data_IF_329556573389
#
_entry.id   IF_329556573389
#
_cell.length_a   1.000
_cell.length_b   1.000
_cell.length_c   1.000
_cell.angle_alpha   90.00
_cell.angle_beta   90.00
_cell.angle_gamma   90.00
#
_symmetry.space_group_name_H-M   'P 1'
#
loop_
_entity.id
_entity.type
_entity.pdbx_description
1 polymer ?
#
# COMPACT_ATOMS: atom_id res chain seq x y z
N UNK A 1 -25.43 1.24 -33.97
CA UNK A 1 -25.26 1.17 -33.27
C UNK A 1 -23.48 0.79 -32.58
N UNK A 2 -23.26 2.18 -32.36
CA UNK A 2 -21.67 2.32 -32.08
C UNK A 2 -21.66 1.60 -30.72
N UNK A 3 -20.64 0.94 -30.70
CA UNK A 3 -20.02 0.16 -29.29
C UNK A 3 -18.60 1.43 -28.99
N UNK A 4 -19.10 1.58 -27.81
CA UNK A 4 -17.52 2.98 -27.41
C UNK A 4 -16.37 2.26 -27.81
N UNK A 5 -15.58 2.01 -28.70
CA UNK A 5 -13.93 1.99 -28.44
C UNK A 5 -13.43 2.82 -27.57
N UNK A 6 -13.48 1.98 -26.46
CA UNK A 6 -12.53 2.10 -25.19
C UNK A 6 -11.27 2.10 -25.98
N UNK A 7 -10.10 2.70 -25.42
CA UNK A 7 -8.76 3.10 -26.51
C UNK A 7 -7.99 1.85 -25.67
N UNK A 8 -7.46 1.00 -26.62
CA UNK A 8 -7.08 -0.65 -26.32
C UNK A 8 -6.39 -0.45 -24.93
N UNK A 9 -5.34 0.60 -24.72
CA UNK A 9 -4.71 0.80 -24.12
C UNK A 9 -5.30 1.15 -22.22
N UNK A 10 -6.16 1.93 -22.62
CA UNK A 10 -7.30 1.68 -21.28
C UNK A 10 -8.02 0.47 -21.15
N UNK A 11 -8.72 -0.62 -22.26
CA UNK A 11 -8.70 -2.47 -22.09
C UNK A 11 -7.84 -2.81 -20.98
N UNK A 12 -6.80 -2.51 -21.36
CA UNK A 12 -5.37 -3.13 -21.09
C UNK A 12 -4.90 -3.03 -19.43
N UNK A 13 -5.44 -1.84 -19.31
CA UNK A 13 -5.19 -0.95 -17.51
C UNK A 13 -5.85 -1.53 -16.60
N UNK A 14 -7.28 -1.59 -17.63
CA UNK A 14 -7.99 -2.10 -16.61
C UNK A 14 -8.23 -3.31 -16.41
N UNK A 15 -7.90 -4.66 -16.62
CA UNK A 15 -7.36 -5.27 -16.60
C UNK A 15 -6.15 -5.84 -15.75
N UNK A 16 -4.96 -4.98 -15.70
CA UNK A 16 -3.75 -4.69 -14.93
C UNK A 16 -4.88 -4.39 -13.55
N UNK A 17 -4.84 -3.75 -13.75
CA UNK A 17 -5.40 -3.73 -12.40
C UNK A 17 -6.47 -4.28 -11.72
N UNK A 18 -7.36 -5.08 -12.23
CA UNK A 18 -8.21 -6.26 -12.35
C UNK A 18 -7.57 -7.09 -11.81
N UNK A 19 -6.32 -7.40 -12.34
CA UNK A 19 -4.90 -8.71 -12.24
C UNK A 19 -4.39 -7.68 -10.94
N UNK A 20 -4.16 -6.60 -10.68
CA UNK A 20 -3.18 -6.42 -9.15
C UNK A 20 -4.22 -6.57 -8.35
N UNK A 21 -5.46 -6.09 -8.26
CA UNK A 21 -6.85 -6.32 -7.26
C UNK A 21 -7.33 -7.55 -7.08
N UNK A 22 -7.04 -8.64 -7.49
CA UNK A 22 -7.17 -10.00 -8.06
C UNK A 22 -9.14 -9.98 -8.01
N UNK A 23 -9.53 -9.18 -8.48
CA UNK A 23 -10.83 -8.84 -9.09
C UNK A 23 -11.93 -8.33 -7.67
N UNK A 24 -10.83 -7.47 -6.90
CA UNK A 24 -11.18 -7.29 -5.29
C UNK A 24 -12.57 -6.55 -5.54
N UNK A 25 -12.99 -5.89 -7.02
CA UNK A 25 -13.90 -4.73 -7.07
C UNK A 25 -15.24 -5.62 -7.07
N UNK A 26 -15.13 -6.67 -7.96
CA UNK A 26 -16.20 -7.74 -8.08
C UNK A 26 -16.87 -8.46 -7.17
N UNK A 27 -15.44 -8.47 -6.28
CA UNK A 27 -16.45 -9.24 -4.94
C UNK A 27 -16.67 -8.40 -4.10
N UNK A 28 -16.48 -7.45 -3.62
CA UNK A 28 -16.95 -6.37 -3.17
C UNK A 28 -18.37 -5.78 -3.27
N UNK A 29 -18.77 -5.48 -5.11
CA UNK A 29 -19.96 -5.21 -5.09
C UNK A 29 -21.18 -6.27 -5.08
N UNK A 30 -20.53 -7.52 -4.45
CA UNK A 30 -21.28 -8.72 -4.05
C UNK A 30 -21.73 -8.60 -2.84
N UNK A 31 -21.23 -8.12 -1.75
CA UNK A 31 -21.66 -7.48 -0.80
C UNK A 31 -22.43 -6.43 -0.46
N UNK A 32 -23.49 -6.49 0.26
CA UNK A 32 -24.57 -5.89 0.12
C UNK A 32 -24.38 -4.97 1.15
N UNK A 33 -24.53 -3.52 0.98
CA UNK A 33 -24.39 -2.18 1.41
C UNK A 33 -22.90 -1.24 1.17
N UNK A 34 -22.18 -2.13 0.04
CA UNK A 34 -20.94 -1.25 0.12
C UNK A 34 -20.94 -0.34 -1.21
N UNK A 35 -20.97 0.61 -0.88
CA UNK A 35 -21.25 1.84 -2.07
C UNK A 35 -19.42 2.31 -2.42
N UNK A 36 -19.76 3.06 -3.99
CA UNK A 36 -18.51 4.13 -3.41
C UNK A 36 -17.31 3.79 -4.06
N UNK A 37 -16.90 2.72 -5.07
CA UNK A 37 -15.91 1.85 -5.10
C UNK A 37 -15.13 2.79 -6.02
N UNK A 38 -14.22 3.19 -5.52
CA UNK A 38 -13.34 4.16 -6.41
C UNK A 38 -11.86 3.55 -6.66
N UNK A 39 -11.53 3.33 -7.92
CA UNK A 39 -10.12 2.91 -8.40
C UNK A 39 -9.30 3.94 -8.81
N UNK A 40 -8.58 4.53 -8.67
CA UNK A 40 -7.26 6.02 -9.21
C UNK A 40 -6.50 5.04 -10.36
N UNK A 41 -6.65 5.01 -11.00
CA UNK A 41 -5.55 4.34 -12.27
C UNK A 41 -4.78 5.59 -12.85
N UNK A 42 -3.32 5.01 -12.38
CA UNK A 42 -2.52 5.80 -12.51
C UNK A 42 -1.68 5.18 -13.93
N UNK A 43 -0.89 6.18 -14.64
CA UNK A 43 0.30 5.68 -15.49
C UNK A 43 1.10 5.35 -14.95
N UNK A 44 2.31 4.10 -15.58
CA UNK A 44 3.85 3.64 -15.26
C UNK A 44 4.57 5.26 -15.04
N UNK A 45 5.24 5.26 -14.48
CA UNK A 45 6.26 6.21 -14.25
C UNK A 45 7.56 5.98 -15.49
N UNK A 46 7.87 7.43 -15.80
CA UNK A 46 9.18 7.11 -17.48
C UNK A 46 10.42 6.41 -16.21
N UNK A 47 11.22 5.70 -17.03
CA UNK A 47 12.35 5.14 -17.04
C UNK A 47 13.48 6.45 -16.31
N UNK A 48 13.37 7.75 -16.92
CA UNK A 48 14.11 8.62 -16.30
C UNK A 48 14.03 9.50 -15.06
N UNK A 49 12.31 9.37 -14.40
CA UNK A 49 12.06 9.74 -13.61
C UNK A 49 12.28 8.68 -12.61
N UNK A 50 12.40 7.41 -12.46
CA UNK A 50 12.96 6.60 -11.96
C UNK A 50 14.59 6.96 -11.74
N UNK A 51 15.44 6.99 -12.77
CA UNK A 51 16.71 6.56 -12.79
C UNK A 51 16.88 8.10 -11.53
N UNK A 52 16.19 9.21 -11.88
CA UNK A 52 16.89 10.59 -11.29
C UNK A 52 15.94 10.66 -9.94
N UNK A 53 15.23 9.78 -9.28
CA UNK A 53 15.00 9.57 -7.89
C UNK A 53 16.02 9.45 -7.28
N UNK A 54 16.30 7.97 -8.24
CA UNK A 54 17.75 7.39 -7.33
C UNK A 54 18.60 7.91 -7.03
N UNK A 55 18.93 8.89 -7.87
CA UNK A 55 20.33 9.83 -8.05
C UNK A 55 19.97 10.79 -7.29
N UNK A 56 18.73 11.53 -6.96
CA UNK A 56 18.15 12.58 -5.62
C UNK A 56 18.53 11.69 -4.12
N UNK A 57 18.27 10.64 -4.31
CA UNK A 57 17.92 9.96 -3.07
C UNK A 57 19.28 8.81 -2.43
N UNK A 58 20.56 8.81 -3.50
CA UNK A 58 21.48 8.11 -3.70
C UNK A 58 21.04 6.68 -3.10
N UNK A 59 20.22 6.22 -3.66
CA UNK A 59 20.01 4.75 -3.27
C UNK A 59 19.63 4.42 -4.57
N UNK A 60 19.64 3.04 -4.48
CA UNK A 60 18.71 2.18 -5.60
C UNK A 60 17.50 1.50 -4.92
N UNK A 61 16.74 1.63 -6.10
CA UNK A 61 15.74 0.86 -5.57
C UNK A 61 15.79 -0.37 -5.45
N UNK A 62 14.78 -1.63 -5.26
CA UNK A 62 14.82 -2.82 -5.74
C UNK A 62 13.81 -3.26 -7.03
N UNK A 63 14.24 -4.11 -7.82
CA UNK A 63 13.86 -4.50 -8.83
C UNK A 63 12.59 -4.54 -8.68
N UNK A 64 11.88 -4.86 -8.05
CA UNK A 64 10.54 -5.29 -7.88
C UNK A 64 9.75 -3.93 -7.52
N UNK A 65 9.87 -2.97 -6.73
CA UNK A 65 9.82 -1.46 -6.46
C UNK A 65 9.82 -0.66 -8.32
N UNK A 66 10.97 -0.91 -8.59
CA UNK A 66 10.79 -0.51 -9.88
C UNK A 66 10.08 -0.93 -11.01
N UNK A 67 9.97 -1.99 -11.30
CA UNK A 67 8.70 -2.67 -12.03
C UNK A 67 7.51 -2.15 -11.57
N UNK A 68 6.91 -2.38 -9.98
CA UNK A 68 5.58 -1.37 -9.77
C UNK A 68 5.49 0.23 -9.97
N UNK A 69 6.40 0.88 -10.38
CA UNK A 69 6.64 2.15 -10.36
C UNK A 69 6.58 2.08 -12.05
N UNK A 70 7.12 1.24 -13.04
CA UNK A 70 7.17 1.79 -13.89
C UNK A 70 5.98 0.84 -14.62
N UNK A 71 5.05 -0.22 -13.87
CA UNK A 71 3.65 -0.55 -14.75
C UNK A 71 2.48 0.66 -14.16
N UNK A 72 2.70 0.97 -12.86
CA UNK A 72 2.00 1.83 -12.31
C UNK A 72 2.75 2.90 -11.06
N UNK A 73 2.56 4.45 -11.73
CA UNK A 73 2.90 5.31 -10.66
C UNK A 73 2.23 5.65 -9.25
N UNK A 74 2.30 4.57 -8.33
CA UNK A 74 1.33 4.62 -7.35
C UNK A 74 -0.09 3.62 -8.15
N UNK A 75 -1.14 3.92 -6.89
CA UNK A 75 -2.53 3.40 -7.07
C UNK A 75 -3.44 3.82 -5.55
N UNK A 76 -4.60 4.01 -5.59
CA UNK A 76 -5.50 4.09 -5.07
C UNK A 76 -6.72 3.49 -5.07
N UNK A 77 -7.07 2.75 -4.26
CA UNK A 77 -8.28 1.86 -4.14
C UNK A 77 -9.25 2.47 -3.02
N UNK A 78 -10.50 2.64 -2.79
CA UNK A 78 -11.19 2.90 -1.82
C UNK A 78 -12.57 2.53 -2.34
N UNK A 79 -13.12 2.21 -0.68
CA UNK A 79 -14.51 1.67 -0.70
C UNK A 79 -15.43 1.88 0.57
N UNK A 80 -16.59 2.21 0.14
CA UNK A 80 -17.50 2.84 1.55
C UNK A 80 -18.61 1.83 1.61
N UNK A 81 -19.10 1.63 3.12
CA UNK A 81 -19.59 1.10 3.55
C UNK A 81 -21.71 2.37 3.67
N UNK A 82 -22.74 1.53 3.28
CA UNK A 82 -23.72 2.58 3.88
C UNK A 82 -23.84 1.36 5.03
N UNK A 83 -24.21 2.45 5.51
CA UNK A 83 -25.03 1.68 7.38
C UNK A 83 -26.01 2.77 7.13
N UNK A 84 -27.78 2.31 7.09
CA UNK A 84 -28.77 3.37 7.14
C UNK A 84 -28.61 4.71 5.76
N UNK A 85 -28.78 5.50 6.63
CA UNK A 85 -28.39 6.90 5.32
C UNK A 85 -27.26 7.28 5.11
N UNK A 86 -26.03 6.53 6.08
CA UNK A 86 -24.74 7.31 5.89
C UNK A 86 -23.69 6.29 5.41
N UNK A 87 -22.87 7.18 4.36
CA UNK A 87 -21.99 6.67 4.12
C UNK A 87 -20.40 6.35 4.46
N UNK A 88 -20.14 5.29 5.28
CA UNK A 88 -18.72 5.04 5.91
C UNK A 88 -17.72 4.48 4.79
N UNK A 89 -16.75 5.46 5.26
CA UNK A 89 -15.47 5.04 4.38
C UNK A 89 -14.86 3.89 5.01
N UNK A 90 -14.55 3.18 4.56
CA UNK A 90 -14.05 1.75 5.31
C UNK A 90 -13.15 0.87 4.84
N UNK A 91 -12.63 0.70 3.62
CA UNK A 91 -11.39 0.09 3.01
C UNK A 91 -10.41 1.37 2.07
N UNK A 92 -9.49 1.39 2.71
CA UNK A 92 -8.78 2.39 1.74
C UNK A 92 -7.02 1.37 1.34
N UNK A 93 -6.93 0.91 0.30
CA UNK A 93 -5.76 0.35 -0.18
C UNK A 93 -5.09 1.75 -0.99
N UNK A 94 -3.56 2.03 -0.91
CA UNK A 94 -2.77 2.94 -1.20
C UNK A 94 -1.45 2.73 -1.31
N UNK A 95 -0.78 3.14 -2.45
CA UNK A 95 0.25 3.19 -2.64
C UNK A 95 0.54 4.60 -2.70
N UNK A 96 1.56 5.36 -2.24
CA UNK A 96 2.04 7.02 -2.52
C UNK A 96 2.09 6.39 -3.92
N UNK A 97 2.68 7.54 -4.99
CA UNK A 97 3.31 7.98 -5.92
C UNK A 97 4.57 8.19 -5.78
N UNK A 98 5.62 8.00 -6.98
CA UNK A 98 7.20 7.97 -6.73
C UNK A 98 8.14 9.28 -6.03
N UNK A 99 6.85 10.64 -6.36
CA UNK A 99 7.69 11.98 -6.03
C UNK A 99 7.26 11.92 -4.25
N UNK A 100 6.24 11.31 -3.95
CA UNK A 100 5.90 10.94 -2.49
C UNK A 100 7.00 9.91 -2.01
N UNK A 101 7.47 9.39 -1.76
CA UNK A 101 8.21 8.52 -1.56
C UNK A 101 9.22 9.09 -0.91
N UNK A 102 8.70 10.11 0.29
CA UNK A 102 10.22 10.81 1.27
C UNK A 102 10.93 9.78 2.24
N UNK A 103 12.37 10.25 2.49
CA UNK A 103 13.42 9.62 3.39
C UNK A 103 12.35 9.62 4.74
N UNK A 104 12.76 8.92 5.20
CA UNK A 104 12.23 9.05 7.18
C UNK A 104 13.61 9.35 7.74
N UNK A 105 13.45 10.95 8.20
CA UNK A 105 14.45 11.40 8.62
C UNK A 105 14.99 11.61 10.27
N UNK A 106 14.12 10.55 10.97
CA UNK A 106 14.05 10.14 12.50
C UNK A 106 14.82 9.40 12.93
N UNK A 107 15.80 9.48 14.16
CA UNK A 107 16.22 8.35 14.45
C UNK A 107 15.10 7.58 14.96
N UNK A 108 14.74 6.06 14.63
CA UNK A 108 14.34 4.92 14.56
C UNK A 108 14.98 3.86 15.09
N UNK A 109 14.59 3.39 16.35
CA UNK A 109 14.64 2.09 16.57
C UNK A 109 14.88 1.15 15.71
N UNK A 110 16.40 1.08 15.20
CA UNK A 110 16.12 -0.13 14.55
C UNK A 110 16.96 -1.49 15.56
N UNK A 111 15.88 -2.65 14.74
CA UNK A 111 16.42 -4.04 15.35
C UNK A 111 17.96 -4.15 14.97
N UNK A 112 19.12 -4.32 15.79
CA UNK A 112 20.84 -4.66 15.43
C UNK A 112 21.22 -5.16 14.22
N UNK A 113 19.74 -5.68 13.94
CA UNK A 113 20.23 -5.99 11.88
C UNK A 113 20.31 -5.17 10.84
N UNK A 114 20.16 -3.75 11.47
CA UNK A 114 20.41 -2.98 10.01
C UNK A 114 21.58 -2.04 10.16
N UNK A 115 22.31 -2.11 9.35
CA UNK A 115 23.79 -1.42 9.60
C UNK A 115 23.47 0.43 8.75
N UNK A 116 23.85 1.12 9.36
CA UNK A 116 23.81 2.34 8.88
C UNK A 116 23.97 3.07 7.34
N UNK A 117 23.93 1.80 6.68
CA UNK A 117 23.73 2.30 5.29
C UNK A 117 21.76 1.94 4.91
N UNK A 118 20.97 1.52 5.53
CA UNK A 118 20.12 1.29 5.52
C UNK A 118 19.06 2.83 5.76
N UNK A 119 18.17 2.36 4.68
CA UNK A 119 17.70 3.80 4.38
C UNK A 119 15.91 3.49 4.14
N UNK A 120 14.92 4.41 4.84
CA UNK A 120 13.24 4.25 5.23
C UNK A 120 12.94 5.48 4.06
N UNK A 121 11.81 4.69 3.36
CA UNK A 121 11.02 5.28 2.73
C UNK A 121 9.65 5.45 2.93
N UNK A 122 9.09 6.06 2.78
CA UNK A 122 7.39 6.02 3.27
C UNK A 122 6.72 5.54 2.52
N UNK A 123 5.95 4.73 2.18
CA UNK A 123 5.41 3.77 1.09
C UNK A 123 3.59 4.13 1.00
N UNK A 124 2.89 4.16 2.40
CA UNK A 124 1.94 4.64 2.41
C UNK A 124 1.47 5.32 4.04
N UNK A 125 1.17 6.17 3.87
CA UNK A 125 0.49 7.06 5.20
C UNK A 125 -0.83 7.55 5.50
N UNK A 126 -1.60 6.12 5.26
CA UNK A 126 -3.19 6.70 4.84
C UNK A 126 -3.28 6.09 6.60
N UNK A 127 -2.86 5.52 7.19
CA UNK A 127 -2.89 4.71 8.80
C UNK A 127 -2.90 5.50 9.57
N UNK A 128 -3.61 6.70 9.41
CA UNK A 128 -4.25 7.61 10.01
C UNK A 128 -5.74 8.00 10.07
N UNK A 129 -6.77 7.15 10.12
CA UNK A 129 -8.48 8.07 10.25
C UNK A 129 -8.04 8.61 11.00
N UNK A 130 -6.86 9.87 10.86
CA UNK A 130 -7.13 11.08 11.88
C UNK A 130 -8.16 11.97 11.29
N UNK A 131 -9.23 12.09 12.26
CA UNK A 131 -10.00 12.96 11.89
C UNK A 131 -10.48 13.94 10.41
N UNK A 132 -11.76 13.81 10.07
CA UNK A 132 -11.88 14.86 9.11
C UNK A 132 -11.75 16.50 9.48
N UNK A 133 -10.33 17.01 8.91
CA UNK A 133 -10.12 18.38 9.04
C UNK A 133 -11.36 19.19 9.17
N UNK A 134 -11.90 19.78 10.52
CA UNK A 134 -12.49 20.78 10.63
C UNK A 134 -12.37 21.74 10.28
N UNK A 135 -13.19 22.14 8.55
CA UNK A 135 -13.23 23.27 7.51
C UNK A 135 -12.78 24.23 9.28
N UNK A 136 -11.76 24.80 9.56
CA UNK A 136 -11.46 25.67 10.28
C UNK A 136 -11.64 27.06 9.73
N UNK A 137 -12.70 28.28 10.11
CA UNK A 137 -12.68 29.35 9.83
C UNK A 137 -11.87 29.57 8.06
N UNK A 138 -12.55 30.64 7.53
CA UNK A 138 -12.91 32.10 6.56
C UNK A 138 -12.37 32.90 7.59
N UNK A 139 -11.17 33.22 8.20
CA UNK A 139 -10.82 34.60 8.63
C UNK A 139 -9.08 34.62 7.89
N UNK A 140 -8.76 35.57 7.29
CA UNK A 140 -7.74 35.57 6.66
C UNK A 140 -6.96 36.76 7.15
N UNK A 141 -5.69 35.54 7.53
CA UNK A 141 -4.15 35.81 7.50
C UNK A 141 -3.42 35.06 7.14
N UNK A 142 -2.16 36.08 6.01
CA UNK A 142 -1.61 35.02 5.14
C UNK A 142 -0.43 34.72 5.90
N UNK A 143 -0.78 33.18 6.03
CA UNK A 143 0.69 32.23 6.78
C UNK A 143 1.32 32.13 5.35
N UNK A 144 2.54 32.52 5.73
CA UNK A 144 3.22 32.10 3.99
C UNK A 144 3.70 30.85 3.86
N UNK A 145 3.83 30.19 3.04
CA UNK A 145 4.41 29.11 2.83
C UNK A 145 5.62 29.29 2.72
N UNK A 146 6.64 28.79 3.33
CA UNK A 146 8.11 28.54 3.69
C UNK A 146 8.25 26.76 4.07
N UNK A 147 9.02 26.19 3.52
CA UNK A 147 9.59 25.28 3.51
C UNK A 147 8.63 24.37 5.03
N UNK A 148 7.94 23.29 4.21
CA UNK A 148 7.24 21.88 4.71
C UNK A 148 7.99 21.28 3.68
N UNK A 149 9.62 21.04 4.00
CA UNK A 149 10.33 20.11 3.66
C UNK A 149 9.90 18.86 4.67
N UNK A 150 9.02 17.88 3.87
CA UNK A 150 8.01 16.81 4.58
C UNK A 150 8.74 15.94 5.71
N UNK A 151 8.90 16.67 6.71
CA UNK A 151 8.91 15.74 8.12
C UNK A 151 7.84 14.69 8.15
N UNK A 152 7.90 13.58 7.58
CA UNK A 152 6.96 12.51 7.52
C UNK A 152 7.42 11.96 8.89
N UNK A 153 6.70 12.35 10.00
CA UNK A 153 6.90 12.28 11.39
C UNK A 153 4.95 11.62 10.89
N UNK A 154 4.68 10.44 10.43
CA UNK A 154 3.54 10.21 10.85
C UNK A 154 3.77 8.52 11.41
N UNK A 155 3.90 9.11 12.71
CA UNK A 155 3.94 7.74 13.73
C UNK A 155 2.51 6.90 13.09
N UNK A 156 2.69 5.71 13.23
CA UNK A 156 1.91 4.55 12.21
C UNK A 156 1.61 4.03 10.77
N UNK A 157 3.34 5.19 9.97
CA UNK A 157 2.57 4.87 8.29
C UNK A 157 3.62 3.44 8.27
N UNK A 158 3.34 3.29 7.00
CA UNK A 158 3.92 1.76 6.13
C UNK A 158 4.98 2.24 5.74
N UNK A 159 6.30 1.90 5.69
CA UNK A 159 7.65 2.70 5.17
C UNK A 159 8.09 0.94 4.41
N UNK A 160 8.95 1.67 3.49
CA UNK A 160 9.64 0.58 2.77
C UNK A 160 11.39 1.10 3.42
N UNK A 161 11.96 -0.30 3.93
CA UNK A 161 13.31 -0.65 4.21
C UNK A 161 14.02 -1.09 3.08
N UNK A 162 14.36 -0.36 2.82
CA UNK A 162 15.58 -0.48 1.65
C UNK A 162 17.24 -0.13 2.23
N UNK A 163 18.04 -1.40 1.87
CA UNK A 163 19.00 -1.28 2.47
C UNK A 163 20.12 -1.06 1.38
N UNK A 164 21.03 -0.01 1.16
CA UNK A 164 22.02 0.23 0.31
C UNK A 164 22.99 -0.88 0.06
N UNK A 165 22.92 -1.13 -1.40
CA UNK A 165 23.88 -2.16 -2.00
C UNK A 165 23.15 -3.42 -1.81
N UNK A 166 21.69 -4.20 -1.14
CA UNK A 166 21.52 -5.22 -1.57
C UNK A 166 19.56 -4.95 -2.69
N UNK A 167 19.93 -6.06 -3.22
CA UNK A 167 18.23 -5.96 -3.64
C UNK A 167 17.26 -6.68 -2.96
N UNK A 168 17.73 -6.75 -1.71
CA UNK A 168 16.41 -6.78 -0.40
C UNK A 168 15.86 -5.55 -0.05
N UNK A 169 14.47 -5.95 -0.22
CA UNK A 169 13.89 -4.91 0.96
C UNK A 169 12.63 -5.33 0.95
N UNK A 170 12.50 -4.83 2.55
CA UNK A 170 11.42 -5.38 3.21
C UNK A 170 10.10 -4.00 3.60
N UNK A 171 9.15 -4.36 3.79
CA UNK A 171 8.07 -3.87 4.53
C UNK A 171 7.79 -3.56 5.45
N UNK A 172 8.10 -2.64 6.43
CA UNK A 172 7.90 -2.72 7.97
C UNK A 172 6.53 -1.32 8.35
N UNK A 173 5.98 -2.04 9.49
CA UNK A 173 5.44 -0.75 10.09
C UNK A 173 5.99 0.21 11.17
N UNK A 174 5.98 1.31 10.88
CA UNK A 174 6.59 2.17 12.24
C UNK A 174 5.37 2.61 13.17
N UNK A 175 6.02 1.97 14.44
CA UNK A 175 5.14 2.35 15.41
C UNK A 175 5.15 3.77 15.90
N UNK A 176 4.26 4.01 16.75
CA UNK A 176 4.02 5.33 17.11
C UNK A 176 5.07 5.52 18.58
N UNK A 177 5.96 4.83 19.05
CA UNK A 177 7.05 4.50 19.74
C UNK A 177 8.18 4.19 18.84
N UNK A 178 8.37 4.54 17.99
CA UNK A 178 9.27 4.66 16.62
C UNK A 178 10.01 3.13 16.54
N UNK A 179 9.34 2.07 16.79
CA UNK A 179 9.79 0.74 16.72
C UNK A 179 9.32 0.39 14.71
N UNK A 180 10.45 -0.42 14.67
CA UNK A 180 10.11 -0.66 13.73
C UNK A 180 9.50 -2.33 13.14
N UNK A 181 8.60 -2.63 12.87
CA UNK A 181 7.94 -3.99 12.77
C UNK A 181 8.25 -4.55 10.99
N UNK A 182 8.22 -5.85 11.09
CA UNK A 182 8.35 -6.18 9.59
C UNK A 182 7.01 -6.46 9.46
N UNK A 183 6.37 -6.11 8.05
CA UNK A 183 5.09 -6.87 8.06
C UNK A 183 5.28 -7.47 6.39
N UNK A 184 6.32 -7.09 5.82
CA UNK A 184 6.40 -8.42 4.79
C UNK A 184 7.66 -7.97 4.28
N UNK A 185 8.22 -9.51 3.43
CA UNK A 185 9.39 -9.73 3.04
C UNK A 185 9.47 -8.83 1.46
N UNK A 186 8.93 -8.39 0.95
CA UNK A 186 8.78 -7.69 -0.34
C UNK A 186 7.25 -7.05 -0.59
N UNK A 187 7.76 -6.05 -1.73
CA UNK A 187 6.34 -5.31 -1.90
C UNK A 187 5.69 -6.27 -2.65
N UNK A 188 5.62 -7.39 -3.12
CA UNK A 188 4.31 -7.86 -3.62
C UNK A 188 4.08 -8.55 -2.52
N UNK A 189 4.44 -9.02 -1.40
CA UNK A 189 3.88 -9.98 -0.37
C UNK A 189 3.28 -8.69 0.45
N UNK A 190 3.19 -7.18 0.90
CA UNK A 190 2.50 -6.30 1.22
C UNK A 190 1.57 -6.04 0.16
N UNK A 191 1.60 -5.98 -0.99
CA UNK A 191 0.45 -5.84 -1.85
C UNK A 191 -0.77 -7.20 -1.65
N UNK A 192 -0.46 -8.69 -1.76
CA UNK A 192 -0.96 -8.95 -1.05
C UNK A 192 -1.56 -9.52 0.65
N UNK A 193 -1.07 -9.23 1.23
CA UNK A 193 -1.72 -8.69 2.44
C UNK A 193 -2.36 -7.58 2.77
N UNK A 194 -2.27 -6.38 1.85
CA UNK A 194 -3.26 -5.24 2.05
C UNK A 194 -4.72 -5.81 1.07
N UNK A 195 -4.60 -6.52 0.32
CA UNK A 195 -5.79 -7.50 -0.55
C UNK A 195 -6.26 -8.45 0.43
N UNK A 196 -5.69 -9.23 1.11
CA UNK A 196 -6.15 -10.03 1.90
C UNK A 196 -7.17 -9.21 3.49
N UNK A 197 -7.07 -7.91 3.35
CA UNK A 197 -7.32 -7.28 4.72
C UNK A 197 -8.24 -6.15 3.87
N UNK A 198 -8.35 -6.44 2.40
CA UNK A 198 -9.48 -5.64 1.64
C UNK A 198 -9.21 -3.98 1.98
N UNK A 199 -7.82 -3.82 2.02
CA UNK A 199 -7.23 -2.27 2.82
C UNK A 199 -8.23 -1.65 4.02
N UNK A 200 -8.84 -2.91 4.79
CA UNK A 200 -9.64 -2.29 6.03
C UNK A 200 -8.58 -1.49 7.20
N UNK A 201 -9.21 -0.58 7.66
CA UNK A 201 -8.07 0.77 8.72
C UNK A 201 -7.24 -0.53 9.27
N UNK A 202 -5.83 0.18 9.70
CA UNK A 202 -5.24 -0.24 10.92
C UNK A 202 -4.81 -1.90 10.46
N UNK A 203 -4.82 -2.11 9.55
CA UNK A 203 -4.70 -3.82 9.15
C UNK A 203 -3.38 -4.62 9.19
N UNK A 204 -2.25 -3.34 9.31
CA UNK A 204 -1.11 -3.92 9.75
C UNK A 204 -1.01 -4.55 11.68
N UNK A 205 -1.83 -3.56 12.39
CA UNK A 205 -1.77 -3.87 13.69
C UNK A 205 -2.27 -5.39 14.00
N UNK A 206 -3.38 -5.45 12.77
CA UNK A 206 -4.14 -6.77 13.34
C UNK A 206 -3.12 -8.01 12.76
N UNK A 207 -2.30 -7.54 11.89
CA UNK A 207 -1.08 -8.53 11.14
C UNK A 207 0.06 -8.85 11.82
N UNK A 208 -0.03 -7.44 13.16
CA UNK A 208 1.02 -7.47 14.07
C UNK A 208 0.56 -8.37 15.29
N UNK A 209 -0.74 -8.76 15.14
CA UNK A 209 -1.68 -8.90 16.65
C UNK A 209 -1.48 -8.42 18.07
N UNK A 210 -1.12 -6.58 17.27
CA UNK A 210 -1.62 -5.42 18.49
C UNK A 210 -2.88 -4.78 18.26
N UNK A 211 -3.11 -4.07 19.15
CA UNK A 211 -4.87 -3.86 19.69
C UNK A 211 -5.27 -2.76 18.62
N UNK A 212 -6.48 -3.53 18.39
CA UNK A 212 -7.69 -2.43 17.50
C UNK A 212 -8.14 -1.36 18.46
N UNK A 213 -9.00 -0.71 17.75
CA UNK A 213 -9.97 0.30 18.15
C UNK A 213 -11.15 -0.64 17.89
N UNK A 214 -12.55 -0.60 18.83
CA UNK A 214 -13.68 -1.29 18.75
C UNK A 214 -14.27 -1.29 17.85
N UNK A 215 -14.76 0.13 16.94
CA UNK A 215 -14.70 0.26 15.59
C UNK A 215 -14.06 -0.73 14.36
N UNK A 216 -13.23 -0.79 14.56
CA UNK A 216 -11.91 -1.90 13.33
C UNK A 216 -12.63 -3.21 13.90
N UNK A 217 -12.71 -3.70 15.34
CA UNK A 217 -12.99 -4.94 15.50
C UNK A 217 -14.42 -5.19 14.55
N UNK A 218 -14.78 -4.20 14.79
CA UNK A 218 -16.55 -4.82 14.21
C UNK A 218 -16.70 -4.98 12.86
N UNK A 219 -15.50 -3.91 12.34
CA UNK A 219 -15.57 -3.73 10.94
C UNK A 219 -14.83 -5.34 10.33
N UNK A 220 -13.81 -5.89 10.53
CA UNK A 220 -13.19 -7.00 10.75
C UNK A 220 -13.82 -8.01 11.07
N UNK A 221 -14.90 -8.19 12.04
CA UNK A 221 -16.31 -9.53 12.01
C UNK A 221 -17.42 -9.24 11.35
N UNK A 222 -17.12 -8.27 10.84
CA UNK A 222 -18.42 -8.35 9.47
C UNK A 222 -17.57 -8.31 8.33
N UNK A 223 -16.64 -7.86 7.66
CA UNK A 223 -15.75 -7.67 6.33
C UNK A 223 -15.16 -8.87 6.10
N UNK A 224 -14.13 -9.23 7.31
CA UNK A 224 -13.43 -10.39 7.03
C UNK A 224 -13.15 -11.26 8.25
N UNK A 225 -14.27 -12.19 8.31
CA UNK A 225 -14.87 -13.16 9.77
C UNK A 225 -13.49 -14.59 9.33
N UNK A 226 -13.40 -14.76 8.59
CA UNK A 226 -11.71 -15.61 8.25
C UNK A 226 -10.76 -15.12 9.33
N UNK A 227 -10.37 -13.36 8.90
CA UNK A 227 -9.00 -13.56 9.54
C UNK A 227 -9.52 -13.64 11.75
N UNK A 228 -10.85 -13.03 11.86
CA UNK A 228 -11.12 -13.92 13.76
C UNK A 228 -10.98 -14.85 13.86
N UNK A 229 -11.23 -15.98 12.75
CA UNK A 229 -11.17 -17.79 12.99
C UNK A 229 -9.42 -17.93 13.68
N UNK A 230 -8.94 -18.18 14.50
CA UNK A 230 -7.71 -18.62 15.23
C UNK A 230 -7.17 -19.32 14.71
N UNK A 231 -6.92 -19.99 13.30
CA UNK A 231 -6.39 -20.65 12.53
C UNK A 231 -5.84 -19.98 11.87
N UNK A 232 -6.05 -18.99 11.22
CA UNK A 232 -4.71 -17.88 10.42
C UNK A 232 -3.24 -17.65 11.66
N UNK A 233 -3.74 -17.87 12.49
CA UNK A 233 -2.39 -17.10 13.76
C UNK A 233 -1.67 -18.26 14.03
N UNK A 234 -1.97 -19.72 13.22
CA UNK A 234 -0.86 -20.17 13.49
C UNK A 234 -0.11 -21.15 12.17
N UNK A 235 0.22 -20.13 12.54
CA UNK A 235 1.78 -19.83 11.54
C UNK A 235 2.98 -20.27 12.29
N UNK A 236 3.13 -20.66 13.65
CA UNK A 236 3.96 -20.87 14.40
C UNK A 236 3.93 -22.13 14.56
N UNK A 237 4.96 -22.91 13.01
CA UNK A 237 5.83 -23.65 13.22
C UNK A 237 6.23 -23.90 11.42
N UNK A 238 6.96 -22.93 11.69
CA UNK A 238 8.30 -22.80 10.09
C UNK A 238 9.55 -23.61 9.95
N UNK A 239 8.94 -24.65 10.15
CA UNK A 239 10.33 -25.86 10.39
C UNK A 239 10.16 -26.84 8.87
N UNK A 240 9.60 -26.51 8.51
CA UNK A 240 9.32 -27.70 6.92
C UNK A 240 9.29 -26.58 5.61
N UNK A 241 10.16 -26.49 5.45
CA UNK A 241 10.17 -25.43 4.20
C UNK A 241 10.56 -26.38 3.00
N UNK A 242 9.79 -27.02 2.45
CA UNK A 242 9.95 -27.90 0.84
C UNK A 242 8.70 -28.11 0.48
N UNK A 243 7.55 -28.12 0.88
CA UNK A 243 6.38 -28.73 0.14
C UNK A 243 5.30 -28.70 -0.05
N UNK A 244 5.09 -27.26 -0.15
CA UNK A 244 4.05 -26.59 -0.44
C UNK A 244 4.79 -25.85 -1.74
N UNK A 245 3.70 -25.68 -2.92
CA UNK A 245 3.91 -24.92 -4.29
C UNK A 245 3.99 -23.50 -3.78
N UNK A 246 4.99 -22.46 -4.20
CA UNK A 246 5.11 -21.36 -3.63
C UNK A 246 3.98 -20.69 -4.44
N UNK A 247 3.47 -19.89 -4.55
CA UNK A 247 2.62 -19.12 -4.88
C UNK A 247 3.20 -17.94 -5.71
N UNK A 248 4.00 -18.09 -6.41
CA UNK A 248 5.34 -16.92 -7.29
C UNK A 248 4.79 -16.69 -8.54
N UNK A 249 3.69 -15.18 -8.38
CA UNK A 249 3.43 -14.71 -8.88
C UNK A 249 4.08 -14.24 -10.73
N UNK A 250 3.39 -14.83 -11.52
CA UNK A 250 4.41 -15.07 -12.83
C UNK A 250 4.79 -13.95 -12.96
N UNK A 251 5.72 -13.91 -13.52
CA UNK A 251 7.00 -12.56 -13.65
C UNK A 251 6.61 -11.59 -14.86
N UNK A 252 6.21 -12.90 -15.93
CA UNK A 252 5.59 -12.33 -17.63
C UNK A 252 4.43 -11.99 -17.11
N UNK A 253 3.52 -11.33 -16.01
CA UNK A 253 2.51 -10.39 -15.75
C UNK A 253 3.23 -8.64 -16.27
N UNK A 254 4.35 -8.96 -15.69
CA UNK A 254 5.01 -6.98 -15.87
C UNK A 254 5.73 -6.86 -16.93
N UNK A 255 5.54 -8.02 -18.31
CA UNK A 255 6.24 -7.09 -18.87
C UNK A 255 4.99 -6.60 -20.39
N UNK A 256 4.92 -5.60 -20.34
CA UNK A 256 4.58 -4.66 -21.30
C UNK A 256 5.08 -5.77 -22.79
N UNK A 257 3.96 -5.92 -23.38
CA UNK A 257 4.04 -6.54 -24.48
C UNK A 257 4.90 -6.04 -25.80
N UNK A 258 6.11 -6.23 -26.46
CA UNK A 258 6.64 -6.28 -27.35
C UNK A 258 5.69 -6.46 -29.05
N UNK A 259 5.21 -5.32 -29.69
CA UNK A 259 4.18 -5.47 -30.35
C UNK A 259 5.38 -6.47 -31.59
N UNK A 260 5.26 -7.07 -32.07
CA UNK A 260 5.82 -8.02 -33.28
C UNK A 260 6.29 -6.91 -34.38
N UNK A 261 7.56 -6.83 -35.35
CA UNK A 261 7.21 -6.19 -36.33
C UNK A 261 6.86 -7.03 -37.53
#
# INVERSE_FOLDING_TARGET
>A
MAFPAGNFNDQLRNEFYRYLTLDLSTYLQSIQGIVDLKMDEKYGCETLALLHWEQLHATSLPEEVKSFYLATNGFEFTWKFRLADHNYPVGKMHINVLTELCPVNEPFKTPDKYDGSTRLFVIDTNFSQGKPANKADKNGVGYRRRDQKIAVSKLGSVVLLVTKGTANSSVHYLSSQGQLHQIAESLTAYLRLMLLYMGLPDWPLVHLKMELSYWNKQLYAYFAPYLSQSNFLKLEDVDNRTAHPVNVLDKSIFKANKTPR
#
